data_IF_219078842066
#
_entry.id   IF_219078842066
#
_cell.length_a   1.000
_cell.length_b   1.000
_cell.length_c   1.000
_cell.angle_alpha   90.00
_cell.angle_beta   90.00
_cell.angle_gamma   90.00
#
_symmetry.space_group_name_H-M   'P 1'
#
loop_
_entity.id
_entity.type
_entity.pdbx_description
1 polymer ?
#
# COMPACT_ATOMS: atom_id res chain seq x y z
N UNK A 1 -11.46 -2.66 -36.40
CA UNK A 1 -12.65 -3.45 -36.70
C UNK A 1 -12.63 -4.61 -35.48
N UNK A 2 -13.34 -4.11 -35.11
CA UNK A 2 -14.49 -5.01 -33.81
C UNK A 2 -13.83 -6.85 -33.27
N UNK A 3 -12.81 -6.81 -32.70
CA UNK A 3 -13.46 -8.43 -31.69
C UNK A 3 -13.21 -8.13 -30.23
N UNK A 4 -13.85 -6.93 -29.43
CA UNK A 4 -14.12 -7.06 -28.05
C UNK A 4 -14.73 -8.93 -27.75
N UNK A 5 -13.83 -9.32 -27.60
CA UNK A 5 -14.41 -10.87 -27.01
C UNK A 5 -15.40 -11.15 -25.89
N UNK A 6 -16.37 -10.34 -25.62
CA UNK A 6 -17.15 -10.16 -24.79
C UNK A 6 -18.63 -10.81 -24.61
N UNK A 7 -19.22 -11.65 -25.06
CA UNK A 7 -20.14 -11.93 -24.94
C UNK A 7 -19.75 -13.18 -24.26
N UNK A 8 -18.91 -14.19 -24.13
CA UNK A 8 -18.87 -16.17 -24.04
C UNK A 8 -19.46 -15.92 -22.75
N UNK A 9 -19.13 -15.14 -21.73
CA UNK A 9 -19.31 -15.67 -20.33
C UNK A 9 -20.11 -16.60 -20.22
N UNK A 10 -21.58 -15.91 -20.80
CA UNK A 10 -23.16 -16.44 -20.44
C UNK A 10 -22.99 -18.34 -21.06
N UNK A 11 -21.76 -18.82 -21.97
CA UNK A 11 -21.74 -20.12 -22.50
C UNK A 11 -21.60 -20.91 -21.66
N UNK A 12 -21.13 -20.02 -20.19
CA UNK A 12 -20.61 -21.64 -18.53
C UNK A 12 -21.89 -21.43 -18.23
N UNK A 13 -23.32 -20.75 -18.71
CA UNK A 13 -24.18 -21.10 -18.00
C UNK A 13 -25.29 -22.46 -18.21
N UNK A 14 -24.92 -23.01 -19.57
CA UNK A 14 -24.91 -24.27 -19.75
C UNK A 14 -24.42 -25.54 -18.77
N UNK A 15 -23.32 -24.95 -18.31
CA UNK A 15 -22.95 -26.00 -17.42
C UNK A 15 -23.66 -26.19 -16.09
N UNK A 16 -24.34 -25.31 -15.73
CA UNK A 16 -25.32 -25.46 -14.85
C UNK A 16 -26.37 -26.49 -14.75
N UNK A 17 -26.81 -26.79 -16.56
CA UNK A 17 -27.62 -27.71 -16.65
C UNK A 17 -26.98 -29.19 -16.43
N UNK A 18 -25.68 -29.19 -16.21
CA UNK A 18 -25.23 -30.89 -16.13
C UNK A 18 -25.67 -31.54 -14.15
N UNK A 19 -25.44 -30.59 -13.62
CA UNK A 19 -26.05 -31.07 -12.29
C UNK A 19 -27.16 -31.93 -12.57
N UNK A 20 -28.17 -30.49 -13.06
CA UNK A 20 -29.89 -31.00 -12.99
C UNK A 20 -30.19 -32.21 -13.89
N UNK A 21 -29.33 -32.06 -15.20
CA UNK A 21 -29.61 -33.34 -15.85
C UNK A 21 -29.42 -34.63 -15.45
N UNK A 22 -28.12 -34.57 -14.86
CA UNK A 22 -27.70 -35.75 -13.66
C UNK A 22 -28.51 -36.50 -12.68
N UNK A 23 -28.75 -35.09 -11.77
CA UNK A 23 -30.08 -35.46 -10.56
C UNK A 23 -31.06 -35.85 -11.12
N UNK A 24 -31.52 -35.87 -12.91
CA UNK A 24 -32.72 -36.31 -13.37
C UNK A 24 -32.73 -37.68 -13.76
N UNK A 25 -31.34 -37.93 -14.57
CA UNK A 25 -31.18 -39.30 -14.60
C UNK A 25 -31.39 -40.37 -13.65
N UNK A 26 -30.30 -40.00 -12.46
CA UNK A 26 -30.43 -40.76 -11.25
C UNK A 26 -31.65 -41.21 -10.91
N UNK A 27 -32.73 -40.23 -11.28
CA UNK A 27 -34.22 -40.51 -10.77
C UNK A 27 -34.66 -41.41 -10.98
N UNK A 28 -34.22 -41.35 -12.43
CA UNK A 28 -35.14 -42.30 -13.54
C UNK A 28 -34.37 -43.33 -13.62
N UNK A 29 -33.57 -43.92 -13.13
CA UNK A 29 -32.91 -44.95 -13.16
C UNK A 29 -33.19 -46.08 -11.79
N UNK A 30 -33.78 -45.50 -10.35
CA UNK A 30 -33.97 -45.25 -9.31
C UNK A 30 -35.49 -45.52 -9.30
N UNK A 31 -36.05 -45.61 -10.25
CA UNK A 31 -37.62 -45.85 -10.53
C UNK A 31 -37.35 -47.23 -11.28
N UNK A 32 -37.08 -48.15 -10.39
CA UNK A 32 -37.15 -49.58 -10.28
C UNK A 32 -38.32 -49.96 -10.99
N UNK A 33 -38.56 -50.03 -12.23
CA UNK A 33 -39.72 -51.45 -12.48
C UNK A 33 -39.87 -52.53 -11.35
N UNK A 34 -40.86 -52.93 -10.73
CA UNK A 34 -40.98 -53.98 -9.79
C UNK A 34 -40.78 -55.05 -10.66
N UNK A 35 -39.49 -55.79 -10.68
CA UNK A 35 -39.16 -56.57 -11.64
C UNK A 35 -40.60 -58.00 -11.60
N UNK A 36 -40.97 -58.06 -12.05
CA UNK A 36 -42.53 -59.20 -12.17
C UNK A 36 -41.99 -60.60 -12.15
N UNK A 37 -40.74 -60.77 -11.49
CA UNK A 37 -40.47 -62.48 -11.12
C UNK A 37 -40.64 -62.92 -9.57
N UNK A 38 -41.39 -62.01 -9.01
CA UNK A 38 -41.33 -62.46 -7.59
C UNK A 38 -43.29 -63.03 -7.36
N UNK A 39 -44.25 -63.63 -7.97
CA UNK A 39 -45.87 -63.37 -7.94
C UNK A 39 -46.19 -63.54 -6.83
N UNK A 40 -45.63 -63.58 -5.91
CA UNK A 40 -45.64 -64.43 -4.29
C UNK A 40 -45.23 -63.79 -3.13
N UNK A 41 -45.00 -62.36 -3.04
CA UNK A 41 -44.60 -61.58 -2.78
C UNK A 41 -45.69 -60.07 -1.88
N UNK A 42 -46.04 -60.21 -1.40
CA UNK A 42 -47.14 -58.36 -1.02
C UNK A 42 -46.58 -57.71 -1.75
N UNK A 43 -46.87 -56.98 -2.54
CA UNK A 43 -46.00 -55.79 -2.89
C UNK A 43 -45.83 -54.91 -1.78
N UNK A 44 -44.31 -54.85 -1.27
CA UNK A 44 -44.82 -53.79 0.06
C UNK A 44 -43.95 -52.53 -1.35
N UNK A 45 -44.72 -51.38 -0.71
CA UNK A 45 -44.33 -50.31 -0.85
C UNK A 45 -43.13 -49.77 -0.39
N UNK A 46 -42.59 -49.08 -1.32
CA UNK A 46 -41.15 -48.49 -0.64
C UNK A 46 -41.24 -47.38 0.27
N UNK A 47 -41.43 -47.44 1.39
CA UNK A 47 -41.96 -45.93 2.26
C UNK A 47 -40.28 -45.96 2.27
N UNK A 48 -38.84 -46.08 2.04
CA UNK A 48 -37.71 -45.18 2.21
C UNK A 48 -37.70 -44.05 1.47
N UNK A 49 -38.52 -43.30 0.83
CA UNK A 49 -37.69 -42.23 -0.38
C UNK A 49 -38.33 -40.76 0.33
N UNK A 50 -38.95 -40.55 1.15
CA UNK A 50 -39.47 -39.01 1.06
C UNK A 50 -38.62 -38.11 2.49
N UNK A 51 -37.78 -38.67 2.68
CA UNK A 51 -37.05 -37.54 3.88
C UNK A 51 -35.25 -37.67 2.95
N UNK A 52 -35.45 -38.52 2.26
CA UNK A 52 -34.11 -38.45 1.26
C UNK A 52 -34.33 -37.65 -0.08
N UNK A 53 -35.70 -36.95 -0.52
CA UNK A 53 -35.55 -36.14 -1.44
C UNK A 53 -35.12 -34.43 -0.97
N UNK A 54 -35.32 -34.04 0.23
CA UNK A 54 -35.31 -33.30 0.46
C UNK A 54 -33.65 -32.51 0.83
N UNK A 55 -33.03 -33.63 1.29
CA UNK A 55 -31.32 -33.83 1.20
C UNK A 55 -30.83 -33.89 -0.69
N UNK A 56 -31.10 -34.35 -1.39
CA UNK A 56 -30.71 -34.54 -2.59
C UNK A 56 -31.28 -33.22 -3.33
N UNK A 57 -32.42 -32.40 -2.93
CA UNK A 57 -32.54 -31.33 -3.51
C UNK A 57 -31.76 -30.26 -2.62
N UNK A 58 -31.37 -30.31 -1.48
CA UNK A 58 -30.30 -29.38 -0.98
C UNK A 58 -29.10 -29.34 -1.75
N UNK A 59 -28.25 -30.74 -1.80
CA UNK A 59 -27.15 -31.35 -2.33
C UNK A 59 -27.23 -30.44 -4.00
N UNK A 60 -28.40 -30.73 -4.59
CA UNK A 60 -28.25 -30.25 -6.02
C UNK A 60 -28.11 -28.58 -5.74
N UNK A 61 -29.10 -27.91 -4.89
CA UNK A 61 -28.65 -26.40 -4.65
C UNK A 61 -27.58 -26.05 -4.62
N UNK A 62 -26.93 -26.76 -3.71
CA UNK A 62 -25.41 -26.56 -3.40
C UNK A 62 -24.61 -26.46 -4.47
N UNK A 63 -24.51 -27.56 -5.30
CA UNK A 63 -23.61 -27.64 -6.31
C UNK A 63 -24.25 -26.37 -7.14
N UNK A 64 -25.33 -26.61 -7.81
CA UNK A 64 -25.49 -24.80 -8.59
C UNK A 64 -25.25 -23.27 -8.36
N UNK A 65 -24.72 -23.97 -6.68
CA UNK A 65 -24.55 -22.35 -6.06
C UNK A 65 -22.91 -22.40 -6.42
N UNK A 66 -22.07 -23.45 -5.83
CA UNK A 66 -20.58 -23.85 -5.93
C UNK A 66 -20.04 -23.30 -7.58
N UNK A 67 -21.24 -24.03 -8.48
CA UNK A 67 -20.87 -23.51 -9.78
C UNK A 67 -20.98 -22.08 -10.49
N UNK A 68 -22.15 -21.67 -10.00
CA UNK A 68 -22.46 -19.89 -10.02
C UNK A 68 -21.49 -19.16 -9.40
N UNK A 69 -20.83 -19.85 -8.41
CA UNK A 69 -19.79 -18.54 -7.79
C UNK A 69 -18.66 -19.00 -8.25
N UNK A 70 -18.36 -20.19 -8.65
CA UNK A 70 -17.18 -20.81 -9.33
C UNK A 70 -17.02 -19.40 -10.45
N UNK A 71 -18.19 -19.43 -11.61
CA UNK A 71 -18.54 -18.66 -12.84
C UNK A 71 -17.94 -17.07 -12.46
N UNK A 72 -18.66 -17.08 -11.42
CA UNK A 72 -19.20 -15.39 -10.86
C UNK A 72 -17.44 -15.26 -10.50
N UNK A 73 -16.41 -15.97 -9.77
CA UNK A 73 -15.16 -15.71 -9.66
C UNK A 73 -14.27 -15.87 -11.05
N UNK A 74 -14.64 -16.42 -11.98
CA UNK A 74 -13.68 -16.38 -13.09
C UNK A 74 -14.50 -15.25 -14.18
N UNK A 75 -15.46 -14.83 -14.08
CA UNK A 75 -16.18 -13.61 -14.08
C UNK A 75 -15.21 -12.39 -14.02
N UNK A 76 -14.68 -12.39 -12.61
CA UNK A 76 -14.40 -11.37 -11.70
C UNK A 76 -12.92 -11.30 -11.60
N UNK A 77 -12.29 -12.04 -12.39
CA UNK A 77 -11.13 -12.13 -12.26
C UNK A 77 -10.58 -11.75 -13.79
N UNK A 78 -11.64 -11.94 -15.02
CA UNK A 78 -11.04 -11.65 -16.25
C UNK A 78 -11.97 -10.62 -17.27
N UNK A 79 -13.10 -10.10 -16.67
CA UNK A 79 -14.20 -9.28 -17.27
C UNK A 79 -14.04 -7.76 -16.45
N UNK A 80 -13.48 -6.53 -17.61
CA UNK A 80 -13.96 -5.36 -16.56
C UNK A 80 -15.09 -4.93 -16.21
N UNK A 81 -15.85 -5.11 -15.05
CA UNK A 81 -16.98 -4.53 -15.16
C UNK A 81 -17.23 -2.95 -14.48
N UNK A 82 -16.14 -2.13 -14.31
CA UNK A 82 -16.57 -0.73 -13.93
C UNK A 82 -16.81 0.10 -15.41
N UNK A 83 -17.34 0.86 -14.99
CA UNK A 83 -17.43 1.74 -16.30
C UNK A 83 -17.15 3.36 -15.71
N UNK A 84 -17.16 4.28 -16.25
CA UNK A 84 -16.64 5.59 -15.80
C UNK A 84 -16.53 6.17 -14.55
N UNK A 85 -15.44 6.18 -14.07
CA UNK A 85 -15.01 6.38 -12.83
C UNK A 85 -14.95 7.77 -12.00
N UNK A 86 -14.88 7.98 -10.24
CA UNK A 86 -14.44 9.44 -9.94
C UNK A 86 -13.83 8.59 -8.80
N UNK A 87 -12.68 8.89 -8.51
CA UNK A 87 -11.86 8.89 -7.73
C UNK A 87 -11.44 10.22 -6.47
N UNK A 88 -12.30 10.06 -5.45
CA UNK A 88 -12.85 11.46 -4.95
C UNK A 88 -11.98 11.63 -3.41
N UNK A 89 -11.30 12.46 -2.68
CA UNK A 89 -10.89 12.17 -1.67
C UNK A 89 -11.62 13.15 -0.51
N UNK A 90 -11.65 12.34 0.40
CA UNK A 90 -12.39 12.26 1.39
C UNK A 90 -12.12 14.11 2.51
N UNK A 91 -10.98 14.83 2.45
CA UNK A 91 -10.57 15.93 2.76
C UNK A 91 -10.54 17.21 1.74
N UNK A 92 -11.14 16.36 0.47
CA UNK A 92 -11.47 17.85 -0.75
C UNK A 92 -12.47 18.25 -0.81
N UNK A 93 -12.97 19.61 -0.47
CA UNK A 93 -13.94 20.66 -0.07
C UNK A 93 -15.49 19.99 -1.47
N UNK A 94 -16.34 19.27 -0.73
CA UNK A 94 -17.45 18.23 -1.02
C UNK A 94 -17.92 19.47 -2.93
N UNK A 95 -17.85 20.74 -2.47
CA UNK A 95 -18.76 21.94 -3.61
C UNK A 95 -18.00 21.99 -4.09
N UNK A 96 -16.81 22.14 -4.25
CA UNK A 96 -15.55 22.50 -5.05
C UNK A 96 -15.79 21.18 -6.08
N UNK A 97 -15.12 20.00 -5.38
CA UNK A 97 -15.32 18.66 -5.84
C UNK A 97 -16.54 17.98 -6.87
N UNK A 98 -17.64 18.62 -6.01
CA UNK A 98 -18.81 18.01 -7.25
C UNK A 98 -19.08 19.26 -8.09
N UNK A 99 -18.46 20.48 -8.07
CA UNK A 99 -18.41 21.22 -9.26
C UNK A 99 -17.44 20.53 -10.71
N UNK A 100 -16.10 20.37 -9.92
CA UNK A 100 -15.22 19.43 -10.73
C UNK A 100 -15.77 18.29 -11.71
N UNK A 101 -16.62 17.57 -11.06
CA UNK A 101 -17.23 16.43 -11.41
C UNK A 101 -18.07 16.77 -12.79
N UNK A 102 -18.40 17.49 -12.55
CA UNK A 102 -19.57 18.22 -13.29
C UNK A 102 -18.84 18.84 -14.38
N UNK A 103 -17.78 19.45 -14.04
CA UNK A 103 -17.01 20.22 -15.26
C UNK A 103 -16.76 19.01 -16.36
N UNK A 104 -16.12 18.19 -15.33
CA UNK A 104 -15.66 17.24 -16.30
C UNK A 104 -16.87 16.08 -16.96
N UNK A 105 -18.47 16.33 -17.24
CA UNK A 105 -19.00 15.47 -17.95
C UNK A 105 -19.29 14.63 -17.41
N UNK A 106 -18.94 14.41 -15.21
CA UNK A 106 -19.38 12.66 -14.86
C UNK A 106 -19.45 12.99 -14.02
N UNK A 107 -20.73 13.70 -13.93
CA UNK A 107 -21.35 13.11 -12.59
C UNK A 107 -22.16 11.87 -12.47
N UNK A 108 -22.70 11.75 -13.60
CA UNK A 108 -23.42 9.87 -13.22
C UNK A 108 -21.98 8.67 -13.24
N UNK A 109 -20.49 8.85 -13.15
CA UNK A 109 -19.70 7.82 -13.01
C UNK A 109 -19.98 8.02 -11.44
N UNK A 110 -19.28 6.12 -11.29
CA UNK A 110 -19.46 5.92 -9.78
C UNK A 110 -18.14 6.47 -8.71
N UNK A 111 -18.91 6.71 -7.56
CA UNK A 111 -17.77 7.67 -7.18
C UNK A 111 -16.76 6.25 -6.12
N UNK A 112 -15.47 6.66 -5.75
CA UNK A 112 -15.12 5.63 -5.37
C UNK A 112 -13.52 6.65 -4.26
N UNK A 113 -13.80 6.18 -3.01
CA UNK A 113 -12.64 6.78 -2.20
C UNK A 113 -11.75 6.49 -2.25
N UNK A 114 -10.52 7.61 -2.68
CA UNK A 114 -9.40 7.76 -2.83
C UNK A 114 -8.48 7.00 -2.20
N UNK A 115 -7.66 5.71 -2.63
CA UNK A 115 -7.44 5.16 -2.10
C UNK A 115 -5.37 5.99 -1.86
N UNK A 116 -4.76 5.34 -0.87
CA UNK A 116 -3.18 5.56 -0.44
C UNK A 116 -2.57 5.32 -2.08
N UNK A 117 -1.84 5.91 -1.92
CA UNK A 117 -0.92 6.03 -3.33
C UNK A 117 -1.68 6.13 -4.99
N UNK A 118 -2.57 6.92 -4.77
CA UNK A 118 -4.07 6.50 -5.82
C UNK A 118 -3.22 5.95 -7.37
N UNK A 119 -2.20 7.12 -7.86
CA UNK A 119 -1.98 6.60 -8.92
C UNK A 119 -1.13 5.48 -9.45
N UNK A 120 -0.30 4.83 -8.53
CA UNK A 120 0.14 3.39 -8.34
C UNK A 120 -0.91 2.27 -8.15
N UNK A 121 -1.44 2.91 -7.38
CA UNK A 121 -2.82 2.10 -6.77
C UNK A 121 -3.94 1.62 -8.14
N UNK A 122 -3.97 2.79 -8.81
CA UNK A 122 -4.74 3.10 -10.19
C UNK A 122 -4.25 2.00 -11.53
N UNK A 123 -2.81 2.00 -11.51
CA UNK A 123 -2.12 0.95 -12.58
C UNK A 123 -2.30 -0.18 -11.87
N UNK A 124 -2.01 -0.80 -11.08
CA UNK A 124 -2.43 -2.09 -10.35
C UNK A 124 -3.88 -2.04 -10.94
N UNK A 125 -4.86 -1.53 -10.64
CA UNK A 125 -6.64 -2.44 -10.87
C UNK A 125 -6.81 -1.66 -11.96
N UNK A 126 -6.23 -1.39 -13.14
CA UNK A 126 -6.50 -0.63 -14.05
C UNK A 126 -7.62 -1.71 -15.02
N UNK A 127 -7.11 -3.10 -14.84
CA UNK A 127 -7.76 -4.11 -15.77
C UNK A 127 -9.42 -4.01 -15.61
N UNK A 128 -9.78 -3.44 -14.36
CA UNK A 128 -11.61 -3.39 -13.57
C UNK A 128 -12.07 -2.63 -13.96
N UNK A 129 -11.46 -1.80 -14.90
CA UNK A 129 -12.53 -0.71 -16.01
C UNK A 129 -12.55 -1.26 -17.57
N UNK A 130 -13.40 -1.23 -18.12
CA UNK A 130 -13.81 -1.17 -19.91
C UNK A 130 -12.81 0.00 -20.43
N UNK A 131 -12.43 -0.72 -21.68
CA UNK A 131 -11.51 0.29 -22.36
C UNK A 131 -12.28 1.68 -22.52
N UNK A 132 -13.30 1.47 -22.85
CA UNK A 132 -13.83 3.18 -23.22
C UNK A 132 -14.07 3.86 -21.91
N UNK A 133 -14.01 3.44 -21.08
CA UNK A 133 -14.08 4.41 -19.09
C UNK A 133 -13.26 5.40 -18.90
N UNK A 134 -13.54 6.08 -18.58
CA UNK A 134 -12.94 7.59 -17.95
C UNK A 134 -12.69 7.47 -16.99
N UNK A 135 -11.78 7.90 -16.50
CA UNK A 135 -11.38 8.43 -15.02
C UNK A 135 -10.85 9.78 -14.80
N UNK A 136 -11.81 10.18 -13.27
CA UNK A 136 -11.56 11.44 -13.17
C UNK A 136 -10.74 11.27 -11.41
N UNK A 137 -9.62 12.03 -10.74
CA UNK A 137 -9.48 11.83 -9.93
C UNK A 137 -9.21 13.23 -9.31
N UNK A 138 -10.34 13.18 -8.75
CA UNK A 138 -9.80 15.01 -7.60
C UNK A 138 -9.41 14.78 -6.50
N UNK A 139 -8.58 15.68 -6.00
CA UNK A 139 -8.02 15.28 -4.74
C UNK A 139 -6.99 16.81 -4.28
N UNK A 140 -6.96 17.05 -2.74
CA UNK A 140 -6.26 18.17 -2.47
C UNK A 140 -4.74 17.96 -2.60
N UNK A 141 -4.27 19.32 -2.83
CA UNK A 141 -2.75 19.44 -3.30
C UNK A 141 -2.33 18.64 -1.84
N UNK A 142 -1.01 18.49 -2.40
CA UNK A 142 0.42 17.22 -1.52
C UNK A 142 -0.48 15.77 -1.40
N UNK A 143 -1.85 15.26 -1.35
CA UNK A 143 -2.46 14.07 -1.61
C UNK A 143 -2.12 13.33 -2.81
N UNK A 144 -1.48 13.63 -3.82
CA UNK A 144 -1.06 12.63 -4.85
C UNK A 144 0.18 13.23 -5.03
N UNK A 145 1.37 12.14 -4.93
CA UNK A 145 2.54 12.34 -5.39
C UNK A 145 3.08 11.90 -6.51
N UNK A 146 3.57 12.98 -7.30
CA UNK A 146 3.95 12.98 -8.72
C UNK A 146 5.29 11.89 -8.48
N UNK A 147 5.38 10.83 -9.22
CA UNK A 147 6.71 10.46 -9.35
C UNK A 147 7.83 11.42 -10.64
N UNK A 148 8.97 11.42 -10.92
CA UNK A 148 9.48 11.79 -11.72
C UNK A 148 9.61 11.69 -12.74
N UNK A 149 9.00 10.73 -13.20
CA UNK A 149 8.20 9.68 -14.41
C UNK A 149 7.28 9.76 -14.43
N UNK A 150 5.96 10.55 -15.63
CA UNK A 150 5.01 10.44 -15.29
C UNK A 150 4.25 9.27 -15.90
N UNK A 151 3.16 8.66 -14.81
CA UNK A 151 2.87 7.73 -14.97
C UNK A 151 1.75 7.50 -16.34
N UNK A 152 2.20 6.39 -17.34
CA UNK A 152 1.24 6.20 -18.16
C UNK A 152 0.44 5.45 -18.09
N UNK A 153 -1.25 5.33 -18.10
CA UNK A 153 -2.29 4.24 -18.48
C UNK A 153 -2.89 4.12 -19.35
N UNK A 154 -3.71 2.80 -19.44
CA UNK A 154 -4.38 2.54 -20.55
C UNK A 154 -5.56 3.35 -21.13
N UNK A 155 -5.93 3.99 -19.78
CA UNK A 155 -7.36 4.67 -20.02
C UNK A 155 -7.27 6.40 -20.13
N UNK A 156 -7.96 6.96 -20.36
CA UNK A 156 -8.25 8.52 -20.15
C UNK A 156 -8.36 9.21 -18.82
N UNK A 157 -7.11 8.94 -18.13
CA UNK A 157 -7.25 9.68 -16.69
C UNK A 157 -6.80 11.41 -16.43
N UNK A 158 -7.91 11.79 -15.90
CA UNK A 158 -7.81 13.32 -15.36
C UNK A 158 -7.60 13.31 -13.59
N UNK A 159 -6.68 14.16 -13.55
CA UNK A 159 -6.04 14.50 -12.41
C UNK A 159 -6.34 16.40 -12.29
N UNK A 160 -7.39 16.17 -10.97
CA UNK A 160 -7.49 17.38 -10.97
C UNK A 160 -7.30 18.20 -9.01
N UNK A 161 -6.52 18.52 -9.00
CA UNK A 161 -5.68 19.46 -7.85
C UNK A 161 -6.35 20.18 -6.85
N UNK A 162 -7.00 20.15 -5.80
CA UNK A 162 -7.44 21.67 -5.20
C UNK A 162 -6.42 22.36 -4.76
N UNK A 163 -5.90 23.34 -5.20
CA UNK A 163 -4.90 24.34 -4.13
C UNK A 163 -4.58 24.20 -3.03
N UNK A 164 -3.93 24.23 -2.16
CA UNK A 164 -3.69 24.64 -0.93
C UNK A 164 -4.09 25.90 -0.75
N UNK A 165 -4.74 26.33 0.09
CA UNK A 165 -4.86 27.59 0.67
C UNK A 165 -3.71 27.35 0.94
N UNK A 166 -3.07 29.09 0.42
CA UNK A 166 -1.39 29.33 1.55
C UNK A 166 -1.38 29.45 2.70
N UNK A 167 -1.04 28.78 3.48
CA UNK A 167 -1.22 28.63 4.67
C UNK A 167 0.36 29.43 4.61
N UNK A 168 0.54 30.23 6.19
CA UNK A 168 1.27 31.01 6.70
C UNK A 168 2.52 29.82 6.26
N UNK A 169 3.80 30.33 5.81
CA UNK A 169 5.13 30.01 6.34
C UNK A 169 5.16 28.92 7.67
N UNK A 170 5.17 27.83 7.71
CA UNK A 170 5.91 27.00 9.12
C UNK A 170 6.51 27.93 9.88
N UNK A 171 6.42 27.68 11.05
CA UNK A 171 7.43 28.62 12.07
C UNK A 171 8.76 27.73 12.11
N UNK A 172 9.62 28.64 11.87
CA UNK A 172 10.99 27.51 12.36
C UNK A 172 11.12 26.42 13.00
N UNK A 173 11.42 25.20 12.33
CA UNK A 173 11.88 24.28 13.20
C UNK A 173 13.24 24.40 14.40
N UNK A 174 12.68 24.26 15.46
CA UNK A 174 13.62 23.82 16.33
C UNK A 174 14.66 22.70 16.93
N UNK A 175 15.42 22.81 16.12
CA UNK A 175 16.40 21.18 16.77
C UNK A 175 17.14 21.98 18.09
N UNK A 176 17.27 20.89 18.96
CA UNK A 176 17.40 20.43 19.94
C UNK A 176 18.90 19.62 19.86
N UNK A 177 20.15 20.05 20.68
CA UNK A 177 21.07 19.70 20.26
C UNK A 177 22.38 20.31 21.76
N UNK A 178 22.79 18.54 21.83
CA UNK A 178 23.63 18.79 23.41
C UNK A 178 24.84 18.88 23.12
N UNK A 179 25.65 20.06 23.48
CA UNK A 179 27.65 19.84 22.68
C UNK A 179 27.78 19.80 24.28
N UNK A 180 28.60 18.99 23.94
CA UNK A 180 29.64 18.58 24.93
C UNK A 180 31.47 18.36 24.32
N UNK A 181 32.06 19.73 24.36
CA UNK A 181 33.46 19.38 23.85
C UNK A 181 34.51 20.19 24.66
N UNK A 182 35.53 19.82 24.66
CA UNK A 182 36.58 21.24 24.82
C UNK A 182 36.85 22.71 24.87
N UNK A 183 36.73 23.21 26.04
CA UNK A 183 36.76 25.07 25.18
C UNK A 183 37.48 24.77 24.22
N UNK A 184 38.67 24.58 23.42
CA UNK A 184 39.30 24.64 22.23
C UNK A 184 38.23 24.29 21.17
N UNK A 185 37.52 23.53 21.24
CA UNK A 185 37.04 22.80 19.82
C UNK A 185 34.76 23.39 20.17
N UNK A 186 34.64 23.78 21.10
CA UNK A 186 33.28 24.44 21.02
C UNK A 186 32.81 25.17 20.31
N UNK A 187 33.65 26.51 19.85
CA UNK A 187 33.50 27.28 18.95
C UNK A 187 33.35 27.09 18.00
N UNK A 188 34.40 26.03 17.29
CA UNK A 188 33.93 25.46 15.99
C UNK A 188 32.94 24.55 15.66
N UNK A 189 32.08 23.81 16.70
CA UNK A 189 31.00 23.11 16.84
C UNK A 189 29.99 24.15 16.64
N UNK A 190 29.56 25.65 17.64
CA UNK A 190 29.12 26.69 17.46
C UNK A 190 28.93 27.13 16.05
N UNK A 191 29.74 27.47 15.72
CA UNK A 191 29.88 28.07 14.13
C UNK A 191 28.84 27.48 13.37
N UNK A 192 29.31 26.02 13.32
CA UNK A 192 28.37 25.20 12.60
C UNK A 192 27.07 25.22 12.18
N UNK A 193 26.61 25.04 13.59
CA UNK A 193 25.44 24.79 13.92
C UNK A 193 24.55 26.21 13.29
N UNK A 194 25.57 27.51 13.75
CA UNK A 194 24.94 28.80 13.57
C UNK A 194 24.93 28.96 12.00
N UNK A 195 25.94 28.09 11.47
CA UNK A 195 25.91 28.30 9.52
C UNK A 195 24.73 27.57 9.21
N UNK A 196 24.23 26.16 9.88
CA UNK A 196 23.35 25.29 9.16
C UNK A 196 22.15 25.85 9.59
N UNK A 197 21.98 26.82 10.31
CA UNK A 197 20.35 27.36 10.56
C UNK A 197 20.85 28.71 9.57
N UNK A 198 21.42 29.27 9.03
CA UNK A 198 21.47 30.26 8.06
C UNK A 198 21.08 29.44 6.63
N UNK A 199 22.22 28.40 6.47
CA UNK A 199 21.82 28.06 5.23
C UNK A 199 20.06 27.28 5.02
N UNK A 200 19.40 27.06 6.30
CA UNK A 200 18.03 26.79 5.75
C UNK A 200 17.54 28.01 5.85
N UNK A 201 17.70 28.73 4.86
CA UNK A 201 16.70 30.59 4.90
C UNK A 201 16.18 30.99 6.42
N UNK A 202 16.78 30.35 7.38
CA UNK A 202 16.07 30.97 8.95
C UNK A 202 15.31 29.83 9.09
N UNK A 203 14.84 28.96 8.52
CA UNK A 203 13.50 27.77 8.53
C UNK A 203 13.81 26.45 9.49
N UNK A 204 15.76 27.12 10.01
CA UNK A 204 15.77 25.92 10.69
C UNK A 204 16.84 26.79 11.99
N UNK A 205 16.23 26.15 13.29
CA UNK A 205 17.29 26.97 14.65
C UNK A 205 17.95 25.52 15.07
N UNK A 206 19.06 26.08 15.36
CA UNK A 206 19.98 25.02 16.60
C UNK A 206 20.12 25.42 17.60
N UNK A 207 19.58 24.86 18.87
CA UNK A 207 19.58 25.11 20.05
C UNK A 207 20.50 24.67 20.94
N UNK A 208 21.42 25.01 21.35
CA UNK A 208 22.58 24.24 21.75
C UNK A 208 22.36 24.33 23.50
N UNK A 209 22.46 23.00 24.38
CA UNK A 209 22.44 22.88 25.31
C UNK A 209 23.49 22.00 25.79
N UNK A 210 23.81 22.31 27.42
CA UNK A 210 24.64 21.51 28.09
C UNK A 210 24.37 19.45 28.59
N UNK A 211 23.10 19.71 28.41
CA UNK A 211 22.19 18.48 28.79
C UNK A 211 20.97 18.36 28.13
N UNK A 212 20.54 16.70 27.95
CA UNK A 212 19.69 16.56 27.07
C UNK A 212 18.31 16.51 27.56
N UNK A 213 17.21 17.02 27.61
CA UNK A 213 15.87 16.80 27.43
C UNK A 213 15.41 15.83 26.56
N UNK A 214 13.99 16.30 26.06
CA UNK A 214 12.89 14.50 26.23
C UNK A 214 13.05 15.14 24.31
N UNK A 215 13.50 16.39 24.11
CA UNK A 215 13.00 16.78 22.51
C UNK A 215 14.64 16.96 21.85
N UNK A 216 16.04 16.29 22.47
CA UNK A 216 17.16 16.38 22.34
C UNK A 216 17.59 15.51 20.88
N UNK A 217 17.83 15.83 19.50
CA UNK A 217 17.96 14.96 18.58
C UNK A 217 19.15 14.66 18.20
N UNK A 218 20.16 15.30 19.03
CA UNK A 218 21.57 15.15 18.80
C UNK A 218 22.08 15.58 20.04
N UNK A 219 23.31 15.00 20.13
CA UNK A 219 23.79 14.52 20.84
C UNK A 219 25.76 14.70 20.42
N UNK A 220 26.31 15.82 20.88
CA UNK A 220 28.03 15.94 19.95
C UNK A 220 28.52 15.53 21.25
N UNK A 221 29.40 14.42 21.58
CA UNK A 221 30.01 14.40 22.11
C UNK A 221 31.62 14.16 21.52
N UNK A 222 32.35 15.32 21.86
CA UNK A 222 33.61 15.87 21.19
C UNK A 222 35.00 15.84 22.26
N UNK A 223 34.90 15.22 23.94
CA UNK A 223 35.50 15.78 25.21
C UNK A 223 35.84 13.96 25.20
N UNK A 224 37.28 14.00 24.71
CA UNK A 224 38.10 12.59 24.75
C UNK A 224 38.17 11.96 26.32
N UNK A 225 38.05 10.88 26.54
CA UNK A 225 37.75 9.69 27.65
C UNK A 225 36.71 10.52 28.19
N UNK A 226 35.63 11.31 28.12
CA UNK A 226 34.52 11.21 28.72
C UNK A 226 33.47 10.09 28.16
N UNK A 227 33.35 8.92 29.63
CA UNK A 227 32.52 7.81 29.21
C UNK A 227 30.87 8.87 29.11
N UNK A 228 29.80 8.95 28.54
CA UNK A 228 29.01 9.35 28.74
C UNK A 228 27.88 9.62 29.68
N UNK A 229 27.47 10.09 30.74
CA UNK A 229 26.25 9.96 31.55
C UNK A 229 25.26 8.75 31.32
N UNK A 230 25.41 8.60 32.72
CA UNK A 230 24.41 7.77 32.55
C UNK A 230 22.99 7.98 31.90
N UNK A 231 22.41 7.51 31.07
CA UNK A 231 20.85 7.70 31.11
C UNK A 231 20.59 8.83 30.14
N UNK A 232 21.42 9.62 29.29
CA UNK A 232 21.52 10.12 28.10
C UNK A 232 21.26 9.35 26.87
N UNK A 233 20.46 9.98 25.74
CA UNK A 233 19.80 9.32 25.20
C UNK A 233 19.47 10.13 23.64
N UNK A 234 19.23 9.85 22.77
CA UNK A 234 19.49 11.04 21.42
C UNK A 234 18.87 9.78 20.52
N UNK A 235 18.25 10.56 19.00
CA UNK A 235 18.60 9.69 18.01
C UNK A 235 19.92 9.56 17.39
N UNK A 236 20.36 10.37 17.37
CA UNK A 236 21.73 10.65 16.86
C UNK A 236 22.76 11.13 17.76
N UNK A 237 24.00 10.55 17.56
CA UNK A 237 25.00 10.98 18.52
C UNK A 237 26.66 11.46 17.54
N UNK A 238 26.78 12.72 17.68
CA UNK A 238 28.12 12.63 16.96
C UNK A 238 29.53 12.66 17.58
N UNK A 239 30.12 11.91 17.28
CA UNK A 239 31.11 11.51 18.60
C UNK A 239 32.72 12.15 17.41
N UNK A 240 33.64 12.23 18.41
CA UNK A 240 34.81 12.70 17.60
C UNK A 240 35.77 11.01 17.13
N UNK A 241 36.26 11.74 16.18
CA UNK A 241 37.59 10.86 15.44
C UNK A 241 38.23 10.33 16.30
N UNK A 242 38.48 8.27 16.37
CA UNK A 242 39.31 7.51 17.85
C UNK A 242 38.46 7.08 18.96
N UNK A 243 37.35 7.50 18.74
CA UNK A 243 36.37 7.15 20.17
C UNK A 243 35.79 6.07 20.12
N UNK A 244 36.59 5.24 19.46
CA UNK A 244 36.30 3.67 19.45
C UNK A 244 36.80 3.05 20.68
N UNK A 245 37.56 3.62 21.46
CA UNK A 245 38.05 2.81 23.01
C UNK A 245 36.61 3.00 23.96
N UNK A 246 35.89 3.99 23.59
CA UNK A 246 35.27 4.69 24.76
C UNK A 246 33.78 4.20 24.50
N UNK A 247 33.59 3.70 23.19
CA UNK A 247 32.50 3.25 22.52
C UNK A 247 32.75 1.99 21.60
N UNK A 248 32.84 0.63 22.25
CA UNK A 248 33.04 -0.51 21.57
C UNK A 248 32.22 -0.88 20.64
N UNK A 249 31.15 -0.56 20.34
CA UNK A 249 30.29 -0.27 19.10
C UNK A 249 30.56 0.29 18.28
N UNK A 250 31.76 0.89 18.19
CA UNK A 250 32.44 1.48 16.90
C UNK A 250 33.23 0.64 16.63
N UNK A 251 33.74 -0.89 16.99
CA UNK A 251 34.10 -1.46 16.21
C UNK A 251 33.98 -2.34 14.98
N UNK A 252 32.03 -2.76 15.29
CA UNK A 252 31.66 -2.80 13.99
C UNK A 252 30.99 -2.00 13.27
N UNK A 253 31.44 -0.57 13.69
CA UNK A 253 30.72 0.43 12.56
C UNK A 253 31.07 0.09 10.94
N UNK A 254 29.88 0.50 10.38
CA UNK A 254 29.61 0.49 8.92
C UNK A 254 29.94 2.02 8.77
N UNK A 255 31.01 2.04 7.00
CA UNK A 255 31.49 3.20 6.54
C UNK A 255 30.59 3.43 5.47
N UNK A 256 30.38 4.57 5.59
CA UNK A 256 29.45 5.19 3.88
C UNK A 256 30.21 6.54 3.68
N UNK A 257 30.21 7.38 2.40
CA UNK A 257 30.92 8.67 2.08
C UNK A 257 29.47 8.88 1.71
N UNK A 258 29.43 10.36 1.51
CA UNK A 258 28.32 11.01 0.75
C UNK A 258 29.08 12.42 0.87
N UNK A 259 28.99 13.15 0.00
CA UNK A 259 29.45 14.58 -0.43
C UNK A 259 31.10 14.86 -0.27
N UNK A 260 31.97 13.54 -0.25
CA UNK A 260 32.99 13.44 0.17
C UNK A 260 33.47 13.55 1.48
N UNK A 261 32.32 13.62 2.13
CA UNK A 261 32.36 13.02 3.57
C UNK A 261 32.36 11.38 4.30
N UNK A 262 33.23 10.87 5.00
CA UNK A 262 33.58 9.54 5.23
C UNK A 262 32.75 9.76 6.87
N UNK A 263 31.86 9.07 7.09
CA UNK A 263 31.26 8.75 8.21
C UNK A 263 30.94 7.02 8.23
N UNK A 264 31.48 6.89 9.55
CA UNK A 264 31.18 5.57 10.28
C UNK A 264 30.24 5.68 11.38
N UNK A 265 29.12 4.83 11.01
CA UNK A 265 27.86 4.89 11.83
C UNK A 265 27.63 3.37 12.71
N UNK A 266 27.25 3.13 13.74
CA UNK A 266 26.46 2.14 14.51
C UNK A 266 25.71 1.92 15.22
N UNK A 267 24.58 1.03 15.58
CA UNK A 267 23.78 1.58 16.00
C UNK A 267 23.97 1.16 17.56
N UNK A 268 23.83 2.03 18.67
CA UNK A 268 23.60 1.81 20.30
C UNK A 268 22.44 1.37 20.79
N UNK A 269 22.01 1.10 22.39
CA UNK A 269 20.69 0.94 23.02
C UNK A 269 20.71 2.97 23.64
N UNK A 270 21.57 3.42 23.00
CA UNK A 270 21.69 5.00 23.12
C UNK A 270 20.91 5.95 22.03
N UNK A 271 21.30 4.90 20.79
CA UNK A 271 21.19 6.08 19.24
C UNK A 271 21.74 4.96 17.98
N UNK A 272 22.32 6.06 17.50
CA UNK A 272 23.27 6.40 16.10
C UNK A 272 23.89 6.69 16.47
N UNK A 273 25.44 5.97 16.57
CA UNK A 273 26.65 6.96 16.72
C UNK A 273 26.95 7.16 15.38
N UNK A 274 27.55 7.94 15.15
CA UNK A 274 27.92 8.45 14.14
C UNK A 274 29.49 9.07 14.43
N UNK A 275 30.84 8.85 13.61
CA UNK A 275 32.12 9.70 14.01
C UNK A 275 33.01 9.78 12.48
N UNK A 276 33.31 10.83 12.25
CA UNK A 276 34.21 11.15 11.14
C UNK A 276 35.39 12.11 11.38
N UNK A 277 36.76 12.01 10.57
CA UNK A 277 37.84 13.00 10.58
C UNK A 277 37.43 14.55 10.30
N UNK A 278 36.27 14.35 9.82
CA UNK A 278 35.65 15.90 9.52
C UNK A 278 34.96 16.34 10.74
N UNK A 279 35.26 15.53 11.82
CA UNK A 279 34.39 16.36 13.03
C UNK A 279 35.30 16.90 13.84
N UNK A 280 35.03 18.31 14.27
CA UNK A 280 34.21 19.49 13.75
C UNK A 280 35.10 19.94 12.44
N UNK A 281 34.26 20.59 11.51
CA UNK A 281 35.08 20.90 10.45
C UNK A 281 35.74 22.27 10.96
N UNK A 282 36.72 22.27 9.82
CA UNK A 282 37.66 23.28 9.80
C UNK A 282 38.18 24.31 8.93
N UNK A 283 37.11 24.29 7.76
CA UNK A 283 36.94 25.09 6.96
C UNK A 283 35.70 24.93 6.56
N UNK A 284 35.18 26.03 5.35
CA UNK A 284 33.56 26.30 5.22
C UNK A 284 33.56 25.19 4.34
N UNK A 285 34.09 24.87 3.17
CA UNK A 285 33.75 23.72 2.10
C UNK A 285 33.46 22.49 3.09
N UNK A 286 34.08 22.13 3.79
CA UNK A 286 33.97 20.71 4.26
C UNK A 286 32.77 20.69 5.60
N UNK A 287 32.31 21.96 6.06
CA UNK A 287 31.11 22.42 6.76
C UNK A 287 29.74 22.62 6.15
N UNK A 288 30.05 22.78 4.58
CA UNK A 288 29.13 22.76 3.52
C UNK A 288 28.74 21.28 3.35
N UNK A 289 29.89 20.63 2.84
CA UNK A 289 29.51 19.46 2.43
C UNK A 289 29.19 18.50 3.75
N UNK A 290 29.30 19.14 4.91
CA UNK A 290 28.70 17.94 6.24
C UNK A 290 27.55 18.51 5.89
N UNK A 291 26.98 19.25 6.24
CA UNK A 291 25.56 20.10 6.01
C UNK A 291 24.90 19.54 5.07
N UNK A 292 25.32 19.37 3.80
CA UNK A 292 24.17 18.81 2.88
C UNK A 292 24.19 17.16 2.78
N UNK A 293 25.26 16.34 3.27
CA UNK A 293 25.53 15.14 3.69
C UNK A 293 24.56 15.10 4.92
N UNK A 294 24.51 16.00 6.10
CA UNK A 294 23.44 15.59 7.20
C UNK A 294 22.00 15.95 6.75
N UNK A 295 21.48 16.61 5.80
CA UNK A 295 20.32 17.07 5.13
C UNK A 295 19.97 15.74 4.22
N UNK A 296 20.75 14.98 3.60
CA UNK A 296 20.28 13.73 3.01
C UNK A 296 20.05 12.61 3.63
N UNK A 297 20.88 12.80 4.95
CA UNK A 297 21.00 11.60 5.62
C UNK A 297 19.49 11.86 6.69
N UNK A 298 18.64 13.25 7.14
CA UNK A 298 17.41 13.58 7.53
C UNK A 298 16.46 13.51 6.54
N UNK A 299 16.87 13.52 5.79
CA UNK A 299 15.50 13.38 5.07
C UNK A 299 14.71 12.27 4.57
N UNK A 300 13.44 12.50 4.77
CA UNK A 300 12.05 11.72 5.14
C UNK A 300 12.41 12.06 3.37
N UNK A 301 11.89 10.30 3.11
CA UNK A 301 11.81 9.70 1.55
C UNK A 301 11.12 11.54 0.89
N UNK A 302 11.71 11.61 -0.45
CA UNK A 302 11.81 13.11 -0.68
C UNK A 302 10.24 13.28 -1.49
N UNK A 303 9.74 14.07 -0.70
CA UNK A 303 8.52 14.49 -0.82
C UNK A 303 8.09 14.64 -2.43
N UNK A 304 6.99 13.10 -2.60
CA UNK A 304 7.08 13.57 -4.10
C UNK A 304 5.79 15.15 -4.64
N UNK A 305 6.71 15.25 -5.55
CA UNK A 305 6.40 16.45 -6.19
C UNK A 305 4.64 16.76 -6.24
N UNK A 306 4.11 18.00 -5.98
CA UNK A 306 2.75 18.37 -5.69
C UNK A 306 2.20 18.16 -7.30
N UNK A 307 1.19 17.45 -7.36
CA UNK A 307 0.93 16.88 -9.03
C UNK A 307 0.14 18.40 -9.15
N UNK A 308 0.11 18.49 -10.27
CA UNK A 308 -0.71 19.96 -10.73
C UNK A 308 -2.17 19.22 -11.79
N UNK A 309 -2.79 19.68 -11.78
CA UNK A 309 -4.26 19.33 -12.39
C UNK A 309 -3.79 19.07 -13.51
N UNK A 310 -3.88 17.49 -14.44
CA UNK A 310 -3.28 16.99 -15.51
C UNK A 310 -4.30 15.78 -16.25
N UNK A 311 -4.13 15.91 -17.80
CA UNK A 311 -4.82 15.40 -18.42
C UNK A 311 -3.61 13.87 -19.11
N UNK A 312 -3.48 12.70 -18.68
CA UNK A 312 -2.93 11.79 -19.05
C UNK A 312 -3.03 11.24 -20.25
N UNK A 313 -1.92 10.77 -20.97
CA UNK A 313 -2.12 10.28 -22.51
C UNK A 313 -2.41 8.77 -22.10
N UNK A 314 -3.27 8.74 -23.01
CA UNK A 314 -3.77 7.29 -23.23
C UNK A 314 -2.55 6.51 -23.79
N UNK A 315 -1.99 5.37 -23.31
CA UNK A 315 -0.85 4.68 -23.98
C UNK A 315 -1.25 3.24 -24.32
N UNK A 316 -1.04 1.99 -25.48
CA UNK A 316 -1.41 0.97 -25.59
C UNK A 316 -1.01 -0.16 -24.55
N UNK A 317 -2.34 -0.30 -23.69
CA UNK A 317 -1.84 -1.35 -22.31
C UNK A 317 -0.69 -1.94 -22.65
N UNK A 318 0.17 -2.09 -21.70
CA UNK A 318 0.78 -3.37 -21.45
C UNK A 318 -0.07 -4.31 -20.81
N UNK A 319 -0.02 -5.64 -21.08
CA UNK A 319 -0.88 -6.59 -20.48
C UNK A 319 -0.25 -6.68 -18.75
N UNK A 320 -1.03 -6.43 -17.81
CA UNK A 320 -1.17 -6.26 -16.38
C UNK A 320 -1.31 -7.53 -16.27
N UNK A 321 -0.39 -8.53 -15.95
CA UNK A 321 -0.49 -9.98 -15.50
C UNK A 321 -0.54 -10.28 -14.39
N UNK A 322 -0.49 -9.52 -13.01
CA UNK A 322 -0.88 -9.62 -11.95
C UNK A 322 -2.60 -9.84 -11.48
N UNK A 323 -3.42 -10.39 -12.53
CA UNK A 323 -4.58 -10.15 -12.12
C UNK A 323 -4.99 -11.31 -10.23
N UNK A 324 -5.43 -10.13 -9.36
CA UNK A 324 -5.47 -10.80 -7.91
C UNK A 324 -7.26 -10.75 -7.84
N UNK A 325 -7.71 -12.48 -7.38
CA UNK A 325 -9.06 -12.68 -7.56
C UNK A 325 -9.57 -11.99 -6.15
N UNK A 326 -11.04 -11.64 -6.03
CA UNK A 326 -11.60 -10.99 -5.00
C UNK A 326 -11.32 -12.41 -3.89
N UNK A 327 -10.22 -12.16 -3.08
CA UNK A 327 -10.39 -13.14 -2.48
C UNK A 327 -11.47 -13.78 -1.15
N UNK A 328 -12.83 -13.09 -1.39
CA UNK A 328 -14.11 -13.22 -1.04
C UNK A 328 -14.78 -14.09 -1.15
N UNK A 329 -14.72 -14.06 -2.59
CA UNK A 329 -15.36 -14.88 -3.41
C UNK A 329 -14.66 -16.45 -2.81
N UNK A 330 -13.71 -16.92 -3.10
CA UNK A 330 -12.62 -17.81 -2.91
C UNK A 330 -13.14 -18.39 -1.50
N UNK A 331 -13.17 -17.53 -0.38
CA UNK A 331 -14.01 -17.87 0.71
C UNK A 331 -15.05 -18.78 0.65
N UNK A 332 -16.06 -17.93 -0.01
CA UNK A 332 -17.31 -18.58 -0.60
C UNK A 332 -17.32 -20.09 -0.96
N UNK A 333 -16.54 -19.87 -1.82
CA UNK A 333 -16.19 -21.30 -3.11
C UNK A 333 -15.84 -22.24 -1.78
N UNK A 334 -15.04 -21.87 -0.74
CA UNK A 334 -14.68 -22.71 0.22
C UNK A 334 -15.72 -23.34 1.41
N UNK A 335 -16.25 -22.45 1.26
CA UNK A 335 -17.65 -22.66 2.19
C UNK A 335 -18.74 -23.52 1.74
N UNK A 336 -18.89 -23.34 0.62
CA UNK A 336 -19.78 -24.10 -0.66
C UNK A 336 -19.37 -25.64 -0.47
N UNK A 337 -17.66 -25.49 -0.74
CA UNK A 337 -17.53 -26.94 -1.21
C UNK A 337 -17.34 -27.99 0.03
N UNK A 338 -17.14 -27.33 1.43
CA UNK A 338 -17.53 -28.16 2.67
C UNK A 338 -18.38 -28.45 3.20
N UNK A 339 -19.93 -27.33 2.41
CA UNK A 339 -20.79 -28.10 2.93
C UNK A 339 -21.61 -28.50 1.82
N UNK A 340 -20.63 -29.31 0.52
CA UNK A 340 -21.04 -30.51 -0.12
C UNK A 340 -20.62 -31.32 0.25
N UNK A 341 -19.61 -31.38 0.73
CA UNK A 341 -18.64 -32.20 1.09
C UNK A 341 -19.58 -33.03 2.11
N UNK A 342 -19.83 -32.00 3.59
CA UNK A 342 -20.42 -32.83 4.69
C UNK A 342 -21.72 -33.55 4.46
N UNK A 343 -22.59 -32.64 3.67
CA UNK A 343 -23.93 -33.24 3.15
C UNK A 343 -23.65 -34.54 2.39
N UNK A 344 -22.74 -34.71 1.66
CA UNK A 344 -22.38 -35.68 1.15
C UNK A 344 -22.09 -36.79 1.96
N UNK A 345 -21.16 -36.95 2.68
CA UNK A 345 -20.57 -37.70 4.14
C UNK A 345 -21.95 -38.44 4.21
N UNK A 346 -22.74 -36.96 5.04
CA UNK A 346 -23.94 -37.65 5.67
C UNK A 346 -24.78 -38.38 4.82
N UNK A 347 -24.64 -38.37 3.63
CA UNK A 347 -25.81 -39.27 2.88
C UNK A 347 -25.54 -40.94 3.11
N UNK A 348 -24.20 -40.85 2.98
CA UNK A 348 -23.11 -41.95 2.97
C UNK A 348 -23.12 -43.35 4.57
N UNK A 349 -23.70 -42.19 5.38
CA UNK A 349 -23.89 -42.36 6.54
C UNK A 349 -25.29 -42.66 6.72
#
# INVERSE_FOLDING_TARGET
MITSSYPWWWLALPVLLLPIWWHRQKRQRLDATPLATARFLPAAAPEQLRVWQWRDRLLLLVRCLLLISLIAWLAATVLPWRGDTVLVDAGADQAWATRQIADAGMSDARRIDLPPDALAWLRKNERDWRADARLLIVAREGQIGMTARAPQFGHAVELRVQAASVAPAAPAVQHQVVLSATSEREPAWRSLFAAFGQAGDGAQRYALATAPVAATELIVCDTPGLAPPPGWRAPHWWLRAGSDKDWPELAKATTITINGITLRYADSPRGRLWTSTAFPPRDAQTARALYQTWRLLAAAPAPAYPAPSHKFSTAAAAAVADASPAHWIAWLLLALFLLERSLTHARRA
#
